data_IF_791140147848
#
_entry.id   IF_791140147848
#
_cell.length_a   1.000
_cell.length_b   1.000
_cell.length_c   1.000
_cell.angle_alpha   90.00
_cell.angle_beta   90.00
_cell.angle_gamma   90.00
#
_symmetry.space_group_name_H-M   'P 1'
#
loop_
_entity.id
_entity.type
_entity.pdbx_description
1 polymer ?
#
# COMPACT_ATOMS: atom_id res chain seq x y z
N UNK A 1 57.44 6.20 -37.87
CA UNK A 1 56.67 5.38 -37.79
C UNK A 1 55.30 5.60 -36.54
N UNK A 2 54.16 6.38 -36.90
CA UNK A 2 53.38 6.83 -35.92
C UNK A 2 52.33 6.42 -35.38
N UNK A 3 51.91 6.14 -34.41
CA UNK A 3 51.14 5.74 -33.54
C UNK A 3 49.47 5.87 -34.06
N UNK A 4 48.63 5.27 -34.31
CA UNK A 4 46.89 5.04 -34.74
C UNK A 4 46.71 4.67 -33.25
N UNK A 5 46.11 6.07 -32.38
CA UNK A 5 45.16 5.92 -31.30
C UNK A 5 43.71 5.30 -32.16
N UNK A 6 43.50 4.29 -32.01
CA UNK A 6 41.91 3.96 -33.03
C UNK A 6 40.94 3.25 -31.47
N UNK A 7 40.32 4.65 -31.58
CA UNK A 7 39.12 4.85 -30.24
C UNK A 7 38.65 4.27 -31.19
N UNK A 8 37.58 2.98 -30.31
CA UNK A 8 36.46 2.13 -30.07
C UNK A 8 35.27 2.63 -29.76
N UNK A 9 34.51 2.76 -30.73
CA UNK A 9 33.18 3.63 -31.17
C UNK A 9 32.19 2.66 -30.15
N UNK A 10 32.17 3.29 -29.06
CA UNK A 10 31.03 2.35 -28.24
C UNK A 10 29.30 2.75 -28.54
N UNK A 11 29.09 1.71 -30.08
CA UNK A 11 27.83 1.82 -30.42
C UNK A 11 27.08 1.81 -29.71
N UNK A 12 26.30 2.26 -28.97
CA UNK A 12 25.00 2.65 -28.22
C UNK A 12 24.24 1.06 -28.99
N UNK A 13 23.45 0.65 -28.15
CA UNK A 13 22.19 -0.34 -28.42
C UNK A 13 21.37 0.12 -28.49
N UNK A 14 20.56 0.31 -30.30
CA UNK A 14 19.09 0.89 -29.98
C UNK A 14 18.70 0.82 -29.08
N UNK A 15 18.14 2.05 -28.14
CA UNK A 15 16.98 1.42 -27.12
C UNK A 15 15.85 0.86 -27.82
N UNK A 16 15.56 -0.75 -27.11
CA UNK A 16 13.96 -0.82 -27.82
C UNK A 16 12.60 -0.03 -27.89
N UNK A 17 12.19 -0.25 -28.93
CA UNK A 17 10.73 0.81 -29.03
C UNK A 17 9.94 1.03 -27.68
N UNK A 18 9.79 1.87 -27.48
CA UNK A 18 8.55 2.32 -26.52
C UNK A 18 7.37 1.20 -26.68
N UNK A 19 7.52 0.28 -26.06
CA UNK A 19 5.99 -0.53 -26.42
C UNK A 19 5.13 0.11 -24.69
N UNK A 20 4.34 0.99 -25.41
CA UNK A 20 3.17 1.35 -24.43
C UNK A 20 2.62 0.48 -24.22
N UNK A 21 2.89 -0.98 -23.93
CA UNK A 21 1.92 -2.17 -23.53
C UNK A 21 0.63 -1.36 -22.60
N UNK A 22 -0.60 -1.07 -22.72
CA UNK A 22 -1.20 -0.97 -21.73
C UNK A 22 -1.15 -1.63 -20.32
N UNK A 23 -0.36 -1.35 -19.27
CA UNK A 23 -0.03 -1.62 -18.30
C UNK A 23 -0.89 -2.24 -17.27
N UNK A 24 -1.61 -3.31 -16.62
CA UNK A 24 -2.64 -3.57 -15.70
C UNK A 24 -2.88 -1.92 -14.48
N UNK A 25 -3.92 -1.47 -14.66
CA UNK A 25 -4.36 -0.77 -13.97
C UNK A 25 -4.21 -1.07 -12.39
N UNK A 26 -3.91 -1.07 -11.48
CA UNK A 26 -4.29 -2.12 -10.13
C UNK A 26 -4.70 -0.68 -9.27
N UNK A 27 -6.00 -0.39 -9.57
CA UNK A 27 -7.01 0.14 -9.10
C UNK A 27 -6.90 0.18 -7.28
N UNK A 28 -7.04 -0.90 -7.10
CA UNK A 28 -6.82 -1.10 -5.61
C UNK A 28 -5.30 -1.18 -5.21
N UNK A 29 -4.29 -1.17 -5.64
CA UNK A 29 -3.18 -1.08 -5.44
C UNK A 29 -2.71 0.69 -5.01
N UNK A 30 -3.30 1.20 -6.35
CA UNK A 30 -3.15 2.75 -6.08
C UNK A 30 -3.97 3.11 -5.08
N UNK A 31 -4.89 2.54 -4.85
CA UNK A 31 -5.74 2.83 -3.48
C UNK A 31 -5.07 2.80 -2.12
N UNK A 32 -4.56 2.01 -1.90
CA UNK A 32 -3.47 1.07 -0.92
C UNK A 32 -2.60 2.59 -0.50
N UNK A 33 -2.56 2.68 -1.36
CA UNK A 33 -0.98 3.70 -1.45
C UNK A 33 -1.59 5.05 -0.88
N UNK A 34 -2.27 5.54 -1.39
CA UNK A 34 -3.30 6.71 -1.29
C UNK A 34 -3.64 6.86 0.40
N UNK A 35 -4.26 5.70 0.99
CA UNK A 35 -4.51 4.86 1.81
C UNK A 35 -3.36 5.63 3.05
N UNK A 36 -2.18 4.78 2.65
CA UNK A 36 -1.02 4.81 3.40
C UNK A 36 -0.26 6.76 3.59
N UNK A 37 -0.68 7.44 2.18
CA UNK A 37 -0.53 8.34 2.00
C UNK A 37 -0.73 9.72 2.91
N UNK A 38 -2.03 9.24 3.33
CA UNK A 38 -2.98 9.58 3.77
C UNK A 38 -2.54 9.66 5.75
N UNK A 39 -2.06 8.72 5.99
CA UNK A 39 -1.97 8.20 7.45
C UNK A 39 -0.45 8.94 8.09
N UNK A 40 0.64 9.04 6.54
CA UNK A 40 2.22 9.61 6.69
C UNK A 40 2.01 10.83 7.77
N UNK A 41 2.84 11.30 8.17
CA UNK A 41 3.18 12.41 8.82
C UNK A 41 3.99 13.37 7.38
N UNK A 42 3.80 14.89 7.59
CA UNK A 42 3.93 15.66 6.10
C UNK A 42 5.01 15.12 5.72
N UNK A 43 6.53 14.86 6.62
CA UNK A 43 7.42 14.90 6.07
C UNK A 43 8.08 13.32 5.97
N UNK A 44 7.38 12.50 6.04
CA UNK A 44 7.48 11.00 5.88
C UNK A 44 7.39 10.92 4.33
N UNK A 45 8.52 9.98 3.73
CA UNK A 45 8.15 9.55 2.61
C UNK A 45 7.75 8.26 2.38
N UNK A 46 6.74 8.13 1.48
CA UNK A 46 5.87 7.05 0.92
C UNK A 46 7.19 6.33 1.07
N UNK A 47 7.49 6.05 -0.18
CA UNK A 47 8.97 5.14 -1.11
C UNK A 47 9.73 4.81 0.12
N UNK A 48 10.60 5.31 0.78
CA UNK A 48 11.19 5.05 2.30
C UNK A 48 10.43 3.98 3.17
N UNK A 49 9.58 4.31 3.59
CA UNK A 49 8.42 3.58 4.68
C UNK A 49 7.92 2.31 3.77
N UNK A 50 7.73 2.44 2.47
CA UNK A 50 7.61 0.91 1.99
C UNK A 50 8.29 0.56 1.95
N UNK A 51 9.64 0.79 1.65
CA UNK A 51 11.13 -0.04 1.03
C UNK A 51 11.63 -0.34 2.39
N UNK A 52 11.29 -0.15 3.93
CA UNK A 52 11.68 -0.37 5.09
C UNK A 52 10.78 -1.15 5.61
N UNK A 53 9.36 -0.91 5.16
CA UNK A 53 8.43 -2.05 5.96
C UNK A 53 8.77 -3.99 4.97
N UNK A 54 8.66 -3.37 3.14
CA UNK A 54 8.71 -4.77 2.83
C UNK A 54 10.21 -5.84 2.63
N UNK A 55 11.31 -4.65 3.47
CA UNK A 55 12.28 -4.90 3.23
C UNK A 55 12.84 -5.56 1.94
N UNK A 56 12.61 -3.97 0.79
CA UNK A 56 13.16 -4.00 -0.28
C UNK A 56 13.55 -2.51 -0.53
N UNK A 57 14.28 -2.56 -1.77
CA UNK A 57 15.38 -1.41 -2.45
C UNK A 57 13.95 -0.43 -2.79
N UNK A 58 14.56 0.95 -2.10
CA UNK A 58 13.76 2.14 -3.02
C UNK A 58 13.12 2.31 -4.28
N UNK A 59 13.97 1.59 -4.88
CA UNK A 59 13.70 1.23 -6.95
C UNK A 59 12.66 0.41 -6.67
N UNK A 60 12.59 -0.82 -5.87
CA UNK A 60 11.51 -1.48 -6.01
C UNK A 60 9.67 -1.26 -5.28
N UNK A 61 10.38 -0.72 -4.57
CA UNK A 61 9.15 0.11 -3.60
C UNK A 61 8.36 1.41 -4.82
N UNK A 62 9.51 1.81 -5.13
CA UNK A 62 8.74 2.51 -6.16
C UNK A 62 8.11 2.22 -7.29
N UNK A 63 8.67 1.48 -8.15
CA UNK A 63 7.87 0.84 -9.09
C UNK A 63 6.31 0.09 -8.72
N UNK A 64 6.43 -0.55 -7.17
CA UNK A 64 4.92 -0.78 -7.17
C UNK A 64 4.10 0.59 -6.42
N UNK A 65 5.25 1.49 -6.09
CA UNK A 65 3.90 2.28 -5.84
C UNK A 65 3.26 2.87 -7.60
N UNK A 66 4.34 3.30 -8.29
CA UNK A 66 3.60 3.79 -9.34
C UNK A 66 2.84 2.39 -10.23
N UNK A 67 2.70 1.35 -9.85
CA UNK A 67 2.03 0.23 -10.16
C UNK A 67 2.62 -0.14 -11.21
N UNK A 68 3.85 -0.20 -11.82
CA UNK A 68 4.94 -1.07 -12.23
C UNK A 68 5.42 -2.04 -12.26
N UNK A 69 5.07 -2.76 -11.25
CA UNK A 69 5.11 -4.02 -10.09
C UNK A 69 3.90 -4.49 -9.59
N UNK A 70 3.32 -5.18 -9.76
CA UNK A 70 2.49 -5.80 -8.86
C UNK A 70 2.70 -5.87 -7.33
N UNK A 71 1.47 -5.64 -6.46
CA UNK A 71 2.15 -6.05 -4.92
C UNK A 71 1.21 -7.23 -4.93
N UNK A 72 2.32 -8.06 -4.46
CA UNK A 72 1.39 -9.75 -3.97
C UNK A 72 1.24 -9.19 -2.18
N UNK A 73 -0.01 -10.67 -2.27
CA UNK A 73 -0.67 -10.64 -1.32
C UNK A 73 -0.23 -10.48 0.02
N UNK A 74 0.87 -11.25 0.48
CA UNK A 74 1.89 -10.95 1.76
C UNK A 74 2.14 -9.75 1.95
N UNK A 75 2.69 -9.10 0.73
CA UNK A 75 3.07 -7.27 0.89
C UNK A 75 1.75 -6.43 1.21
N UNK A 76 1.11 -6.68 0.96
CA UNK A 76 0.06 -6.06 1.39
C UNK A 76 -1.01 -6.32 2.20
N UNK A 77 -0.65 -7.12 2.80
CA UNK A 77 -0.71 -7.85 4.26
C UNK A 77 -0.05 -7.01 5.29
N UNK A 78 1.23 -7.17 5.14
CA UNK A 78 1.95 -6.45 6.10
C UNK A 78 2.28 -4.76 6.13
N UNK A 79 1.76 -4.34 4.69
CA UNK A 79 1.11 -2.83 4.99
C UNK A 79 -0.05 -2.20 5.65
N UNK A 80 -0.69 -3.40 5.12
CA UNK A 80 -1.87 -3.12 5.98
C UNK A 80 -1.83 -3.48 7.47
N UNK A 81 -1.30 -4.71 8.21
CA UNK A 81 -0.80 -4.75 9.40
C UNK A 81 -0.54 -3.63 9.93
N UNK A 82 0.86 -2.89 9.48
CA UNK A 82 1.29 -2.22 9.63
C UNK A 82 0.79 -0.50 10.04
N UNK A 83 0.09 -0.02 9.25
CA UNK A 83 -1.16 0.57 8.88
C UNK A 83 -1.97 1.04 9.41
N UNK A 84 -2.68 -0.49 10.26
CA UNK A 84 -4.17 -0.77 10.55
C UNK A 84 -4.84 -0.19 9.66
N UNK A 85 -4.87 -0.65 8.33
CA UNK A 85 -6.00 -0.98 7.26
C UNK A 85 -6.49 -1.91 6.91
N UNK A 86 -7.90 -1.61 7.09
CA UNK A 86 -8.67 -3.12 6.60
C UNK A 86 -8.46 -3.40 5.42
N UNK A 87 -8.45 -4.43 4.94
CA UNK A 87 -8.89 -5.72 3.64
C UNK A 87 -9.79 -5.50 2.83
N UNK A 88 -10.52 -5.13 3.47
CA UNK A 88 -12.34 -5.66 3.30
C UNK A 88 -12.61 -4.55 2.85
N UNK A 89 -12.03 -3.49 4.12
CA UNK A 89 -12.45 -1.71 3.32
C UNK A 89 -11.81 -1.33 2.14
N UNK A 90 -10.96 -1.41 2.46
CA UNK A 90 -10.05 -1.05 1.08
C UNK A 90 -10.85 -1.76 -0.59
N UNK A 91 -10.89 -3.05 -0.84
CA UNK A 91 -11.61 -3.74 -1.62
C UNK A 91 -12.87 -3.37 -1.84
N UNK A 92 -13.94 -2.62 -0.73
CA UNK A 92 -15.17 -2.58 -1.05
C UNK A 92 -16.06 -3.97 -1.43
N UNK A 93 -15.47 -4.92 -0.65
CA UNK A 93 -16.19 -6.47 -0.48
C UNK A 93 -17.40 -6.37 -0.04
N UNK A 94 -18.48 -5.90 -0.86
CA UNK A 94 -19.86 -6.34 -0.38
C UNK A 94 -20.64 -7.65 0.41
N UNK A 95 -19.68 -8.10 1.53
CA UNK A 95 -19.64 -9.37 1.90
C UNK A 95 -21.76 -9.46 2.02
N UNK A 96 -21.85 -7.80 2.81
CA UNK A 96 -23.78 -8.03 3.48
C UNK A 96 -23.30 -8.37 5.07
N UNK A 97 -21.68 -8.71 5.34
CA UNK A 97 -21.83 -8.93 7.01
C UNK A 97 -21.54 -7.50 7.13
N UNK A 98 -21.62 -7.43 9.00
CA UNK A 98 -21.18 -6.04 9.66
C UNK A 98 -19.86 -6.93 10.44
N UNK A 99 -19.01 -6.00 10.20
CA UNK A 99 -17.71 -6.36 10.74
C UNK A 99 -18.04 -5.47 12.81
N UNK A 100 -18.18 -6.35 13.29
CA UNK A 100 -17.87 -5.91 15.20
C UNK A 100 -16.37 -5.73 15.54
N UNK A 101 -16.32 -4.48 16.16
CA UNK A 101 -14.82 -4.17 16.75
C UNK A 101 -14.95 -4.90 17.90
N UNK A 102 -13.84 -5.95 18.90
CA UNK A 102 -13.54 -6.04 19.88
C UNK A 102 -13.55 -4.85 20.65
N UNK A 103 -14.16 -4.36 21.51
CA UNK A 103 -13.67 -3.54 22.54
C UNK A 103 -13.65 -4.01 23.84
N UNK A 104 -12.01 -4.35 24.03
CA UNK A 104 -12.07 -4.55 25.37
C UNK A 104 -12.64 -3.80 26.53
N UNK A 105 -13.01 -4.37 27.18
CA UNK A 105 -13.49 -3.63 28.43
C UNK A 105 -12.57 -3.33 29.42
N UNK A 106 -12.11 -2.21 30.05
CA UNK A 106 -11.46 -2.29 31.46
C UNK A 106 -11.77 -1.28 32.10
N UNK A 107 -11.86 -1.35 33.63
CA UNK A 107 -12.56 -1.15 34.48
C UNK A 107 -12.12 0.52 34.71
N UNK A 108 -11.05 1.11 34.32
CA UNK A 108 -10.81 2.61 34.45
C UNK A 108 -11.37 3.25 33.16
N UNK A 109 -11.12 2.92 31.93
CA UNK A 109 -11.82 4.19 31.00
C UNK A 109 -13.08 3.75 29.80
N UNK A 110 -13.11 2.43 30.09
CA UNK A 110 -14.55 2.26 29.41
C UNK A 110 -15.11 0.70 30.20
N UNK A 111 -16.07 1.10 30.60
CA UNK A 111 -16.87 0.22 31.67
C UNK A 111 -18.10 -0.59 31.05
N UNK A 112 -18.07 -1.23 31.16
CA UNK A 112 -19.46 -2.36 30.62
C UNK A 112 -20.77 -1.61 30.41
N UNK A 113 -20.79 -0.14 31.03
CA UNK A 113 -22.66 0.03 30.78
C UNK A 113 -22.40 1.17 29.55
N UNK A 114 -20.87 1.74 29.60
CA UNK A 114 -20.76 2.24 28.24
C UNK A 114 -20.22 1.47 27.03
N UNK A 115 -19.72 0.18 27.45
CA UNK A 115 -19.68 -0.97 26.10
C UNK A 115 -20.99 -1.29 25.45
N UNK A 116 -22.20 -1.70 26.78
CA UNK A 116 -23.58 -2.19 25.82
C UNK A 116 -24.40 -1.16 25.64
N UNK A 117 -23.72 0.60 25.85
CA UNK A 117 -24.46 1.45 25.42
C UNK A 117 -24.01 1.71 23.67
N UNK A 118 -22.77 1.43 23.26
CA UNK A 118 -21.97 1.15 22.37
C UNK A 118 -22.44 0.06 21.19
N UNK A 119 -23.01 -0.63 21.84
CA UNK A 119 -23.19 -1.70 21.09
C UNK A 119 -24.70 -1.44 20.59
N UNK A 120 -25.84 -0.93 21.47
CA UNK A 120 -26.80 -0.43 20.87
C UNK A 120 -26.97 0.35 20.17
N UNK A 121 -26.05 1.67 19.67
CA UNK A 121 -25.71 2.48 18.66
C UNK A 121 -25.51 1.90 17.88
N UNK A 122 -24.67 0.63 17.60
CA UNK A 122 -24.18 -0.10 16.29
C UNK A 122 -25.37 -0.38 15.74
N UNK A 123 -26.13 -1.29 16.63
CA UNK A 123 -27.51 -1.81 15.77
C UNK A 123 -28.53 -1.15 15.65
N UNK A 124 -28.70 0.05 16.35
CA UNK A 124 -30.34 0.99 15.54
C UNK A 124 -29.73 1.66 14.10
N UNK A 125 -28.14 1.60 13.63
CA UNK A 125 -27.60 2.34 12.68
C UNK A 125 -28.10 1.14 11.51
N UNK A 126 -28.09 0.15 11.38
CA UNK A 126 -28.31 -1.29 10.84
C UNK A 126 -29.44 -1.50 10.26
N UNK A 127 -30.61 -1.01 11.08
CA UNK A 127 -32.12 -0.77 10.49
C UNK A 127 -32.70 -0.04 9.34
#
# INVERSE_FOLDING_TARGET
MLYLKTGVKHIALPQPPIYKSRMPDYQSQEFLFQRIKELLPPHASLVDSVANILHVSSDSAYRRIRGETPLVLDEARELCQYYKISLDNLLNVKSGATLFHDIRVDLKDYTYEKYLGDIIKQVQHAN
#
